data_IF_065087711964
#
_entry.id   IF_065087711964
#
_cell.length_a   1.000
_cell.length_b   1.000
_cell.length_c   1.000
_cell.angle_alpha   90.00
_cell.angle_beta   90.00
_cell.angle_gamma   90.00
#
_symmetry.space_group_name_H-M   'P 1'
#
loop_
_entity.id
_entity.type
_entity.pdbx_description
1 polymer ?
#
# COMPACT_ATOMS: atom_id res chain seq x y z
N UNK A 1 23.36 -12.47 1.69
CA UNK A 1 24.81 -13.09 1.87
C UNK A 1 25.31 -11.97 3.06
N UNK A 2 25.58 -12.57 4.11
CA UNK A 2 26.61 -11.49 4.96
C UNK A 2 27.92 -11.29 4.10
N UNK A 3 28.13 -9.94 4.09
CA UNK A 3 29.93 -9.55 3.61
C UNK A 3 30.67 -9.88 5.09
N UNK A 4 31.39 -10.68 5.65
CA UNK A 4 32.25 -10.36 6.51
C UNK A 4 32.91 -9.18 6.32
N UNK A 5 32.75 -8.41 7.54
CA UNK A 5 33.56 -7.16 7.51
C UNK A 5 33.13 -6.01 7.48
N UNK A 6 32.13 -5.97 6.40
CA UNK A 6 30.96 -5.00 5.50
C UNK A 6 29.83 -4.38 6.78
N UNK A 7 30.01 -2.71 6.94
CA UNK A 7 29.28 -2.10 7.81
C UNK A 7 28.70 -1.01 6.73
N UNK A 8 27.37 -0.59 6.45
CA UNK A 8 26.60 0.09 5.56
C UNK A 8 26.77 1.55 6.43
N UNK A 9 27.44 2.29 6.02
CA UNK A 9 27.00 3.69 6.63
C UNK A 9 25.64 4.33 6.85
N UNK A 10 24.87 4.27 5.82
CA UNK A 10 23.66 4.45 6.03
C UNK A 10 22.58 3.68 6.15
N UNK A 11 23.19 2.54 6.83
CA UNK A 11 22.00 1.72 7.95
C UNK A 11 20.85 2.13 8.94
N UNK A 12 21.31 3.47 9.48
CA UNK A 12 20.05 3.94 10.55
C UNK A 12 19.15 4.36 9.49
N UNK A 13 19.41 4.97 8.44
CA UNK A 13 18.72 5.93 7.18
C UNK A 13 18.10 4.75 6.95
N UNK A 14 18.29 3.75 6.49
CA UNK A 14 17.83 2.23 5.43
C UNK A 14 16.85 1.93 6.87
N UNK A 15 17.08 1.87 7.62
CA UNK A 15 16.16 1.45 9.05
C UNK A 15 14.78 2.41 9.45
N UNK A 16 15.48 3.91 9.24
CA UNK A 16 14.04 5.12 9.35
C UNK A 16 13.07 5.01 8.16
N UNK A 17 13.61 4.10 7.10
CA UNK A 17 12.80 4.35 5.71
C UNK A 17 12.18 2.96 6.09
N UNK A 18 12.56 2.04 6.60
CA UNK A 18 11.64 0.89 6.51
C UNK A 18 10.62 0.91 7.65
N UNK A 19 10.93 2.06 8.75
CA UNK A 19 9.64 1.98 9.24
C UNK A 19 8.91 2.95 9.15
N UNK A 20 9.34 3.73 7.94
CA UNK A 20 8.16 4.47 7.52
C UNK A 20 7.11 3.44 6.85
N UNK A 21 7.69 2.77 6.07
CA UNK A 21 6.98 1.73 4.94
C UNK A 21 6.34 0.86 6.15
N UNK A 22 6.49 0.40 6.95
CA UNK A 22 5.96 -0.37 7.91
C UNK A 22 5.08 0.37 8.90
N UNK A 23 5.23 1.98 9.56
CA UNK A 23 4.12 2.65 9.54
C UNK A 23 2.62 3.14 8.94
N UNK A 24 2.85 2.92 7.68
CA UNK A 24 1.92 3.44 6.55
C UNK A 24 0.80 2.26 6.09
N UNK A 25 1.50 0.78 6.77
CA UNK A 25 1.09 -0.54 6.70
C UNK A 25 -0.58 -0.71 7.36
N UNK A 26 -0.35 -0.23 8.75
CA UNK A 26 -1.81 -0.38 9.23
C UNK A 26 -2.93 0.85 9.22
N UNK A 27 -2.06 2.12 8.04
CA UNK A 27 -3.13 3.38 7.76
C UNK A 27 -3.82 2.88 6.56
N UNK A 28 -2.93 2.08 5.69
CA UNK A 28 -3.89 1.45 4.56
C UNK A 28 -4.79 0.25 4.99
N UNK A 29 -4.56 -0.72 6.03
CA UNK A 29 -5.47 -1.67 6.18
C UNK A 29 -6.84 -1.26 6.99
N UNK A 30 -6.65 0.13 7.51
CA UNK A 30 -7.67 1.03 8.11
C UNK A 30 -8.29 1.35 7.07
N UNK A 31 -7.58 2.20 6.47
CA UNK A 31 -8.87 2.88 5.74
C UNK A 31 -9.34 1.40 4.38
N UNK A 32 -8.40 0.66 4.07
CA UNK A 32 -9.34 -0.40 3.23
C UNK A 32 -10.32 -0.98 3.48
N UNK A 33 -10.49 -0.94 5.05
CA UNK A 33 -11.61 -2.08 6.51
C UNK A 33 -13.00 -0.98 6.05
N UNK A 34 -12.13 0.39 6.27
CA UNK A 34 -13.74 1.31 6.24
C UNK A 34 -14.23 1.58 4.80
N UNK A 35 -13.59 1.37 3.98
CA UNK A 35 -14.23 1.16 2.82
C UNK A 35 -15.41 0.32 2.74
N UNK A 36 -14.70 -1.20 2.87
CA UNK A 36 -15.46 -2.24 2.73
C UNK A 36 -16.80 -2.27 3.48
N UNK A 37 -16.69 -1.21 4.94
CA UNK A 37 -17.68 -1.02 5.87
C UNK A 37 -18.74 -0.31 4.97
N UNK A 38 -18.02 0.94 4.86
CA UNK A 38 -19.24 1.45 3.98
C UNK A 38 -19.90 1.15 2.21
N UNK A 39 -18.95 0.25 2.02
CA UNK A 39 -19.63 -0.09 0.64
C UNK A 39 -20.30 -1.14 1.28
N UNK A 40 -20.33 -2.00 1.98
CA UNK A 40 -21.62 -2.82 2.54
C UNK A 40 -22.76 -2.17 2.89
N UNK A 41 -22.73 -1.20 3.48
CA UNK A 41 -23.81 -0.17 3.57
C UNK A 41 -24.48 0.23 2.41
N UNK A 42 -23.77 0.96 1.66
CA UNK A 42 -24.40 1.72 0.52
C UNK A 42 -25.26 0.23 -0.57
N UNK A 43 -24.73 -0.90 -0.47
CA UNK A 43 -25.07 -2.20 -1.29
C UNK A 43 -26.38 -2.85 -0.48
N UNK A 44 -26.02 -2.28 1.22
CA UNK A 44 -27.64 -2.84 2.09
C UNK A 44 -28.47 -1.69 1.82
N UNK A 45 -28.44 -0.45 1.38
CA UNK A 45 -29.63 0.49 0.97
C UNK A 45 -29.45 0.43 -0.08
N UNK A 46 -29.27 -0.21 -1.32
CA UNK A 46 -29.37 0.01 -2.80
C UNK A 46 -30.59 -1.72 -2.99
N UNK A 47 -30.28 -2.84 -1.98
CA UNK A 47 -31.03 -3.47 -1.99
C UNK A 47 -32.47 -3.51 -1.19
N UNK A 48 -32.02 -2.48 0.23
CA UNK A 48 -33.84 -2.03 0.51
C UNK A 48 -34.35 -1.35 -0.84
N UNK A 49 -34.16 -0.30 -1.27
CA UNK A 49 -34.82 1.11 -2.20
C UNK A 49 -34.98 -0.10 -3.36
N UNK A 50 -34.45 -1.06 -4.01
CA UNK A 50 -34.87 -2.25 -5.01
C UNK A 50 -35.60 -2.85 -4.23
N UNK A 51 -36.10 -3.35 -3.36
CA UNK A 51 -37.45 -4.06 -2.57
C UNK A 51 -38.65 -3.54 -2.88
N UNK A 52 -38.56 -1.83 -2.47
CA UNK A 52 -39.21 -0.97 -1.83
C UNK A 52 -40.08 -0.54 -3.50
N UNK A 53 -39.18 -0.51 -4.41
CA UNK A 53 -39.44 -0.72 -5.97
C UNK A 53 -40.13 -1.48 -6.39
N UNK A 54 -39.47 -2.79 -6.14
CA UNK A 54 -40.61 -4.36 -6.46
C UNK A 54 -41.51 -3.98 -5.82
N UNK A 55 -42.20 -3.82 -5.18
CA UNK A 55 -43.33 -3.79 -3.97
C UNK A 55 -44.17 -2.78 -4.87
N UNK A 56 -43.66 -1.30 -4.95
CA UNK A 56 -44.25 -0.47 -5.51
C UNK A 56 -44.65 -0.61 -6.97
N UNK A 57 -43.88 -1.31 -7.79
CA UNK A 57 -44.28 -1.57 -8.99
C UNK A 57 -45.35 -2.84 -8.63
N UNK A 58 -45.08 -4.08 -8.21
CA UNK A 58 -45.81 -5.02 -8.36
C UNK A 58 -47.37 -4.65 -7.93
N UNK A 59 -47.88 -3.35 -6.55
CA UNK A 59 -48.66 -2.90 -6.54
C UNK A 59 -49.53 -2.08 -7.52
N UNK A 60 -48.77 -1.97 -8.34
CA UNK A 60 -49.19 -0.77 -9.60
C UNK A 60 -49.60 -2.01 -10.87
N UNK A 61 -49.25 -2.89 -10.64
CA UNK A 61 -49.23 -3.99 -11.54
C UNK A 61 -50.54 -4.66 -11.32
N UNK A 62 -50.92 -4.87 -9.91
CA UNK A 62 -51.91 -5.80 -9.83
C UNK A 62 -53.04 -5.25 -9.68
N UNK A 63 -53.32 -4.44 -10.37
CA UNK A 63 -54.73 -3.23 -10.78
C UNK A 63 -55.45 -2.88 -9.45
N UNK A 64 -55.06 -2.84 -8.54
CA UNK A 64 -55.55 -3.19 -6.87
C UNK A 64 -55.58 -1.28 -6.81
N UNK A 65 -56.89 -0.87 -6.49
CA UNK A 65 -56.78 0.65 -6.16
C UNK A 65 -55.82 0.35 -4.49
N UNK A 66 -54.39 1.14 -4.83
CA UNK A 66 -53.78 1.25 -3.43
C UNK A 66 -54.23 2.07 -2.57
N UNK A 67 -54.34 2.31 -1.61
CA UNK A 67 -54.50 3.06 -0.24
C UNK A 67 -53.69 4.14 -0.26
N UNK A 68 -54.10 5.72 -0.25
CA UNK A 68 -53.64 6.93 -0.72
C UNK A 68 -52.65 6.60 0.57
N UNK A 69 -52.47 6.24 1.55
CA UNK A 69 -51.49 5.86 3.11
C UNK A 69 -50.17 5.17 2.50
N UNK A 70 -50.36 4.51 1.88
CA UNK A 70 -49.67 3.10 1.82
C UNK A 70 -48.70 4.06 0.38
N UNK A 71 -49.37 4.51 -0.53
CA UNK A 71 -48.34 4.98 -1.59
C UNK A 71 -47.34 6.42 -1.14
N UNK A 72 -48.29 7.14 -0.56
CA UNK A 72 -47.53 8.33 0.74
C UNK A 72 -46.54 7.55 1.41
N UNK A 73 -46.67 6.29 1.64
CA UNK A 73 -45.67 5.92 2.74
C UNK A 73 -44.30 5.37 2.15
N UNK A 74 -44.89 4.78 1.30
CA UNK A 74 -43.73 4.27 -0.21
C UNK A 74 -42.52 5.14 -0.73
N UNK A 75 -43.28 6.25 -1.12
CA UNK A 75 -42.91 7.15 -1.82
C UNK A 75 -42.28 7.79 -1.39
N UNK A 76 -42.33 8.55 0.27
CA UNK A 76 -41.44 8.79 1.40
C UNK A 76 -40.27 7.93 1.58
N UNK A 77 -40.59 6.63 1.85
CA UNK A 77 -39.16 5.93 2.20
C UNK A 77 -38.14 5.18 1.06
N UNK A 78 -38.81 5.64 -0.15
CA UNK A 78 -37.61 5.56 -1.39
C UNK A 78 -36.60 7.12 -1.20
N UNK A 79 -37.93 8.08 -0.79
CA UNK A 79 -37.49 9.45 -1.33
C UNK A 79 -36.10 8.63 0.08
N UNK A 80 -36.36 8.74 1.30
CA UNK A 80 -35.31 8.59 2.24
C UNK A 80 -34.31 7.55 1.69
N UNK A 81 -34.68 6.42 1.45
CA UNK A 81 -33.44 5.70 1.01
C UNK A 81 -32.62 6.66 -0.34
N UNK A 82 -33.03 6.83 -1.03
CA UNK A 82 -32.07 7.93 -2.15
C UNK A 82 -31.32 9.09 -1.72
N UNK A 83 -31.54 9.69 -0.24
CA UNK A 83 -30.99 10.40 0.00
C UNK A 83 -29.72 9.90 1.02
N UNK A 84 -30.29 8.83 1.90
CA UNK A 84 -29.15 7.83 2.40
C UNK A 84 -28.12 7.08 1.40
N UNK A 85 -28.23 6.77 0.44
CA UNK A 85 -27.98 6.55 -0.64
C UNK A 85 -26.81 7.93 -1.40
N UNK A 86 -27.17 8.59 -1.53
CA UNK A 86 -26.42 9.56 -1.82
C UNK A 86 -25.22 10.26 -1.20
N UNK A 87 -25.78 10.25 0.64
CA UNK A 87 -24.96 11.13 1.51
C UNK A 87 -23.76 9.41 1.79
N UNK A 88 -24.50 8.22 1.56
CA UNK A 88 -23.02 7.24 1.76
C UNK A 88 -22.44 7.05 0.50
N UNK A 89 -22.44 7.27 -0.67
CA UNK A 89 -21.84 7.65 -1.92
C UNK A 89 -20.53 8.66 -1.53
N UNK A 90 -21.13 9.50 -1.43
CA UNK A 90 -19.88 11.07 -0.42
C UNK A 90 -19.06 10.39 0.38
N UNK A 91 -19.69 9.51 1.44
CA UNK A 91 -18.44 8.74 2.23
C UNK A 91 -17.75 8.48 1.78
N UNK A 92 -18.25 7.30 0.48
CA UNK A 92 -17.34 6.30 -0.29
C UNK A 92 -16.15 6.71 -1.14
N UNK A 93 -16.70 7.89 -1.38
CA UNK A 93 -15.64 8.57 -2.47
C UNK A 93 -14.63 9.37 -1.44
N UNK A 94 -15.24 9.77 -0.16
CA UNK A 94 -14.09 10.19 0.54
C UNK A 94 -13.10 9.38 0.86
N UNK A 95 -13.82 8.46 1.71
CA UNK A 95 -12.75 6.98 1.92
C UNK A 95 -11.97 6.73 0.67
N UNK A 96 -12.37 6.50 -0.15
CA UNK A 96 -11.35 6.19 -1.86
C UNK A 96 -10.32 7.05 -1.70
N UNK A 97 -10.36 8.63 -1.34
CA UNK A 97 -9.65 9.66 -1.39
C UNK A 97 -8.57 9.39 -0.71
N UNK A 98 -8.86 9.09 0.76
CA UNK A 98 -7.90 9.29 1.90
C UNK A 98 -7.33 7.74 1.64
N UNK A 99 -7.72 6.83 1.05
CA UNK A 99 -7.25 5.20 0.45
C UNK A 99 -6.23 5.72 -0.23
N UNK A 100 -6.06 6.53 -1.36
CA UNK A 100 -4.93 6.58 -2.85
C UNK A 100 -4.49 7.55 -1.56
N UNK A 101 -4.64 8.35 -0.88
CA UNK A 101 -3.49 9.66 -0.66
C UNK A 101 -2.51 8.39 0.64
N UNK A 102 -3.52 7.32 1.12
CA UNK A 102 -1.94 6.13 1.56
C UNK A 102 -1.32 5.63 0.68
N UNK A 103 -2.01 5.38 -0.25
CA UNK A 103 -1.31 4.06 -1.39
C UNK A 103 0.05 5.40 -1.71
N UNK A 104 -0.41 6.46 -2.54
CA UNK A 104 0.95 7.24 -2.50
C UNK A 104 2.04 7.52 -1.70
N UNK A 105 2.04 7.97 -0.71
CA UNK A 105 2.71 8.13 0.77
C UNK A 105 3.15 6.52 0.60
N UNK A 106 3.15 5.73 0.95
CA UNK A 106 3.23 3.96 0.82
C UNK A 106 4.36 4.21 -0.51
N UNK A 107 3.95 4.10 -1.72
CA UNK A 107 4.87 3.86 -2.87
C UNK A 107 5.97 4.95 -2.98
N UNK A 108 5.65 6.21 -2.20
CA UNK A 108 6.82 7.19 -2.23
C UNK A 108 7.57 6.36 -1.28
N UNK A 109 7.55 5.93 0.08
CA UNK A 109 8.32 5.71 1.34
C UNK A 109 8.86 4.63 0.82
N UNK A 110 8.14 3.90 -0.02
CA UNK A 110 8.51 2.00 -0.82
C UNK A 110 9.65 2.58 -2.03
N UNK A 111 9.61 3.63 -2.81
CA UNK A 111 10.34 4.24 -3.92
C UNK A 111 11.88 4.66 -2.80
N UNK A 112 11.85 5.60 -1.67
CA UNK A 112 13.00 6.08 -1.08
C UNK A 112 13.91 5.02 -0.61
N UNK A 113 13.12 4.00 0.57
CA UNK A 113 14.02 2.41 0.65
C UNK A 113 14.48 1.84 -0.51
N UNK A 114 13.71 1.26 -1.73
CA UNK A 114 14.60 0.63 -2.34
C UNK A 114 15.63 1.08 -2.86
N UNK A 115 15.99 3.07 -3.13
CA UNK A 115 16.47 3.77 -3.50
C UNK A 115 17.70 3.41 -2.92
N UNK A 116 17.93 3.10 -1.13
CA UNK A 116 18.45 3.03 -0.29
C UNK A 116 19.57 1.74 -0.18
N UNK A 117 18.53 0.83 -0.56
CA UNK A 117 18.60 -0.52 -0.96
C UNK A 117 19.81 -0.98 -2.07
N UNK A 118 19.36 -0.43 -3.32
CA UNK A 118 20.34 -0.21 -4.14
C UNK A 118 21.73 0.04 -3.83
N UNK A 119 21.31 1.67 -3.18
CA UNK A 119 22.90 2.41 -3.06
C UNK A 119 23.70 0.96 -2.09
N UNK A 120 23.31 -0.07 -1.09
CA UNK A 120 23.88 -0.31 0.36
C UNK A 120 24.09 -1.49 -0.85
N UNK A 121 23.64 -1.89 -2.02
CA UNK A 121 24.22 -3.55 -2.84
C UNK A 121 25.11 -3.19 -3.26
N UNK A 122 25.30 -1.77 -3.85
CA UNK A 122 26.02 -1.31 -4.74
C UNK A 122 27.71 -1.05 -3.78
N UNK A 123 27.32 -0.41 -3.01
CA UNK A 123 28.16 -0.15 -2.01
C UNK A 123 28.95 -1.54 -1.78
N UNK A 124 28.04 -2.11 -1.14
CA UNK A 124 28.57 -4.03 -0.88
C UNK A 124 29.44 -4.80 -2.33
N UNK A 125 29.08 -4.45 -3.47
CA UNK A 125 29.59 -5.02 -4.59
C UNK A 125 31.53 -4.44 -4.84
N UNK A 126 31.10 -2.42 -4.44
CA UNK A 126 32.48 -2.10 -4.61
C UNK A 126 33.76 -2.85 -3.05
N UNK A 127 32.98 -2.99 -1.93
CA UNK A 127 33.96 -3.13 -0.80
C UNK A 127 34.35 -4.46 -1.40
N UNK A 128 33.24 -5.73 -1.88
CA UNK A 128 34.13 -6.83 -2.20
C UNK A 128 35.51 -6.82 -3.35
N UNK A 129 34.95 -6.01 -4.50
CA UNK A 129 35.74 -5.42 -5.34
C UNK A 129 37.18 -4.66 -4.72
N UNK A 130 37.11 -3.45 -4.08
CA UNK A 130 38.51 -3.25 -3.53
C UNK A 130 39.28 -4.22 -2.40
N UNK A 131 38.54 -5.03 -1.80
CA UNK A 131 39.26 -6.37 -1.46
C UNK A 131 39.76 -7.55 -2.17
N UNK A 132 38.92 -7.80 -2.99
CA UNK A 132 40.06 -8.45 -4.17
C UNK A 132 41.08 -8.03 -4.69
N UNK A 133 40.94 -6.93 -4.86
CA UNK A 133 42.28 -6.07 -5.32
C UNK A 133 43.08 -5.88 -4.47
N UNK A 134 42.90 -5.73 -3.05
CA UNK A 134 43.78 -5.80 -2.13
C UNK A 134 44.22 -7.07 -1.85
N UNK A 135 44.10 -8.40 -2.10
CA UNK A 135 44.35 -9.54 -1.80
C UNK A 135 45.04 -10.12 -2.68
N UNK A 136 45.28 -9.44 -3.87
CA UNK A 136 45.97 -9.56 -5.10
C UNK A 136 46.50 -9.10 -4.78
N UNK A 137 46.87 -7.39 -4.82
CA UNK A 137 48.22 -6.54 -4.45
C UNK A 137 49.32 -7.54 -3.23
N UNK A 138 48.58 -7.87 -2.42
CA UNK A 138 49.25 -8.25 -1.32
C UNK A 138 50.38 -9.83 -1.89
N UNK A 139 49.62 -10.20 -2.73
CA UNK A 139 50.20 -11.69 -3.78
C UNK A 139 51.24 -10.79 -4.13
N UNK A 140 50.86 -9.84 -4.93
CA UNK A 140 52.02 -9.79 -5.60
C UNK A 140 53.31 -9.07 -5.02
N UNK A 141 52.90 -8.29 -3.81
CA UNK A 141 54.21 -7.73 -3.22
C UNK A 141 55.25 -8.62 -2.32
N UNK A 142 53.93 -10.07 -1.84
CA UNK A 142 54.81 -11.04 -1.07
C UNK A 142 55.69 -11.78 -2.36
N UNK A 143 54.86 -12.00 -3.70
CA UNK A 143 55.94 -12.73 -4.60
C UNK A 143 57.36 -11.68 -4.83
N UNK A 144 56.98 -10.52 -5.23
CA UNK A 144 58.68 -9.96 -5.62
C UNK A 144 59.34 -9.80 -4.08
N UNK A 145 58.71 -9.62 -2.97
CA UNK A 145 60.03 -9.86 -1.55
C UNK A 145 60.23 -11.24 -2.11
N UNK A 146 59.91 -12.69 -2.44
CA UNK A 146 60.33 -13.84 -2.33
C UNK A 146 61.20 -13.98 -3.77
N UNK A 147 61.22 -13.30 -4.77
CA UNK A 147 61.93 -12.89 -6.06
C UNK A 147 63.64 -12.50 -5.64
N UNK A 148 63.51 -11.26 -5.09
CA UNK A 148 64.23 -10.49 -5.15
C UNK A 148 65.49 -10.98 -3.77
N UNK A 149 64.71 -12.02 -2.94
CA UNK A 149 65.23 -12.31 -1.59
C UNK A 149 66.54 -13.84 -2.49
N UNK A 150 66.05 -13.96 -3.40
CA UNK A 150 66.72 -15.20 -4.56
C UNK A 150 67.93 -14.77 -5.12
N UNK A 151 67.89 -13.36 -5.57
CA UNK A 151 69.18 -12.81 -6.39
C UNK A 151 70.30 -12.23 -5.17
N UNK A 152 70.16 -12.60 -4.44
CA UNK A 152 71.53 -12.29 -3.24
C UNK A 152 72.29 -13.47 -2.42
N UNK A 153 72.65 -14.50 -3.27
CA UNK A 153 73.02 -15.86 -2.68
C UNK A 153 74.19 -16.34 -3.73
#
# INVERSE_FOLDING_TARGET
>A
MKLRGFRYALEPVRLTRQWAVDGLAPELQAAAAELAVQQRELDRLQALAHAAQAEWNGLSQAGQAMPAERFAQLGRYLGDCRLRQAVQAQAVERTVQALEAVRQRMLAARRELDAVEEHRDEAGRQFLRQRQDGDIKAADELWNVLKSGRGTA
#
